data_IF_648378981084
#
_entry.id   IF_648378981084
#
_cell.length_a   1.000
_cell.length_b   1.000
_cell.length_c   1.000
_cell.angle_alpha   90.00
_cell.angle_beta   90.00
_cell.angle_gamma   90.00
#
_symmetry.space_group_name_H-M   'P 1'
#
loop_
_entity.id
_entity.type
_entity.pdbx_description
1 polymer ?
#
# COMPACT_ATOMS: atom_id res chain seq x y z
N UNK A 1 -19.58 -23.54 -1.62
CA UNK A 1 -18.85 -22.98 -2.48
C UNK A 1 -18.99 -21.41 -2.05
N UNK A 2 -17.50 -21.01 -2.00
CA UNK A 2 -16.87 -19.71 -1.31
C UNK A 2 -16.80 -18.75 -2.76
N UNK A 3 -17.59 -18.08 -2.32
CA UNK A 3 -17.53 -16.99 -3.52
C UNK A 3 -16.87 -15.48 -2.58
N UNK A 4 -15.10 -15.84 -3.34
CA UNK A 4 -14.57 -14.49 -3.10
C UNK A 4 -14.73 -13.35 -4.18
N UNK A 5 -15.70 -12.39 -3.56
CA UNK A 5 -16.07 -11.32 -3.38
C UNK A 5 -14.59 -10.37 -3.57
N UNK A 6 -13.77 -10.18 -5.14
CA UNK A 6 -12.58 -9.74 -5.12
C UNK A 6 -13.75 -7.70 -5.11
N UNK A 7 -13.50 -6.93 -4.37
CA UNK A 7 -13.94 -5.78 -4.58
C UNK A 7 -12.74 -4.87 -5.02
N UNK A 8 -12.66 -4.62 -6.04
CA UNK A 8 -12.10 -3.32 -6.81
C UNK A 8 -12.46 -2.11 -6.08
N UNK A 9 -11.48 -2.09 -5.18
CA UNK A 9 -11.49 -0.53 -4.40
C UNK A 9 -10.77 0.37 -5.69
N UNK A 10 -11.12 1.24 -5.93
CA UNK A 10 -10.83 2.21 -6.88
C UNK A 10 -10.06 2.98 -6.32
N UNK A 11 -8.90 2.75 -7.25
CA UNK A 11 -7.36 3.61 -6.68
C UNK A 11 -7.74 4.77 -6.93
N UNK A 12 -8.70 5.85 -7.28
CA UNK A 12 -9.10 7.43 -7.72
C UNK A 12 -9.51 8.03 -6.48
N UNK A 13 -9.71 7.25 -5.67
CA UNK A 13 -10.63 8.01 -4.62
C UNK A 13 -9.97 9.37 -3.94
N UNK A 14 -10.39 10.52 -3.94
CA UNK A 14 -9.59 11.72 -2.98
C UNK A 14 -9.79 11.24 -1.53
N UNK A 15 -10.47 10.30 -0.80
CA UNK A 15 -10.29 9.81 0.35
C UNK A 15 -9.40 9.09 0.46
N UNK A 16 -9.22 8.20 -0.27
CA UNK A 16 -7.64 7.24 -0.23
C UNK A 16 -6.86 8.44 -0.13
N UNK A 17 -6.48 9.30 -0.78
CA UNK A 17 -5.31 9.97 -0.86
C UNK A 17 -5.00 10.74 0.68
N UNK A 18 -6.54 10.91 1.11
CA UNK A 18 -6.81 11.81 2.44
C UNK A 18 -6.46 11.25 4.09
N UNK A 19 -6.66 9.93 3.71
CA UNK A 19 -6.29 9.63 5.09
C UNK A 19 -4.91 8.69 5.10
N UNK A 20 -4.11 8.52 3.86
CA UNK A 20 -2.69 8.06 3.79
C UNK A 20 -2.00 9.44 4.44
N UNK A 21 -2.39 9.61 5.63
CA UNK A 21 -1.42 10.46 6.28
C UNK A 21 -0.15 10.45 6.77
N UNK A 22 0.31 8.68 6.47
CA UNK A 22 1.63 8.60 6.75
C UNK A 22 2.46 8.51 5.34
N UNK A 23 2.00 8.91 3.89
CA UNK A 23 2.48 8.59 2.85
C UNK A 23 3.30 9.97 2.69
N UNK A 24 3.18 11.25 2.89
CA UNK A 24 3.44 12.38 2.80
C UNK A 24 5.00 12.54 3.78
N UNK A 25 4.78 11.69 4.92
CA UNK A 25 5.94 11.92 6.17
C UNK A 25 6.85 10.82 4.93
N UNK A 26 6.40 9.36 4.57
CA UNK A 26 7.35 8.56 4.03
C UNK A 26 7.95 8.76 2.93
N UNK A 27 6.95 9.83 1.88
CA UNK A 27 7.74 10.45 0.58
C UNK A 27 8.92 11.66 1.23
N UNK A 28 8.82 12.38 2.04
CA UNK A 28 9.59 12.93 2.56
C UNK A 28 11.06 12.23 3.03
N UNK A 29 11.19 11.10 3.69
CA UNK A 29 12.14 10.40 4.75
C UNK A 29 12.47 9.26 3.87
N UNK A 30 12.16 8.19 2.76
CA UNK A 30 12.36 7.50 2.22
C UNK A 30 13.35 8.06 0.99
N UNK A 31 13.77 9.35 0.35
CA UNK A 31 14.86 9.98 -0.02
C UNK A 31 15.75 9.50 0.86
N UNK A 32 16.33 9.98 2.34
CA UNK A 32 17.37 9.81 3.01
C UNK A 32 18.09 8.67 2.92
N UNK A 33 17.60 7.20 2.87
CA UNK A 33 18.27 6.24 3.36
C UNK A 33 19.01 6.16 1.45
N UNK A 34 20.35 5.58 1.58
CA UNK A 34 21.12 5.48 0.39
C UNK A 34 20.44 4.28 -0.67
N UNK A 35 20.81 4.47 -1.79
CA UNK A 35 20.44 3.43 -2.86
C UNK A 35 20.65 1.91 -2.37
N UNK A 36 21.58 1.68 -1.78
CA UNK A 36 21.79 0.49 -1.16
C UNK A 36 20.77 0.04 -0.01
N UNK A 37 20.40 1.13 1.36
CA UNK A 37 19.19 0.36 1.94
C UNK A 37 17.91 0.33 1.00
N UNK A 38 17.45 1.58 0.59
CA UNK A 38 16.58 1.24 -0.23
C UNK A 38 16.53 -0.06 -1.32
N UNK A 39 17.38 -0.16 -1.48
CA UNK A 39 17.32 -2.06 -2.66
C UNK A 39 17.15 -2.56 -1.38
N UNK A 40 17.33 -2.91 -0.03
CA UNK A 40 17.51 -4.62 0.73
C UNK A 40 16.32 -4.27 1.16
N UNK A 41 15.89 -2.83 1.68
CA UNK A 41 14.45 -3.07 2.03
C UNK A 41 13.38 -3.51 0.99
N UNK A 42 13.58 -3.28 0.01
CA UNK A 42 12.57 -3.25 -1.47
C UNK A 42 12.65 -4.89 -1.56
N UNK A 43 13.85 -5.91 -1.24
CA UNK A 43 13.59 -6.98 -1.43
C UNK A 43 13.06 -7.91 -0.28
N UNK A 44 13.47 -7.10 0.81
CA UNK A 44 13.11 -7.94 1.67
C UNK A 44 11.07 -7.63 1.86
N UNK A 45 10.99 -6.62 1.42
CA UNK A 45 9.09 -6.75 1.64
C UNK A 45 8.43 -6.99 0.22
N UNK A 46 9.59 -6.77 -0.66
CA UNK A 46 8.73 -7.85 -1.78
C UNK A 46 8.42 -9.57 -1.97
N UNK A 47 9.45 -9.78 -0.83
CA UNK A 47 9.20 -11.51 -0.49
C UNK A 47 8.03 -11.73 0.70
N UNK A 48 8.27 -10.20 1.39
CA UNK A 48 6.79 -10.69 2.22
C UNK A 48 5.61 -10.30 1.32
N UNK A 49 5.39 -9.57 0.43
CA UNK A 49 4.40 -9.57 -0.19
C UNK A 49 4.03 -10.49 -0.67
N UNK A 50 5.06 -11.19 -2.02
CA UNK A 50 4.75 -12.32 -2.43
C UNK A 50 6.19 -13.32 -2.46
N UNK A 51 5.90 -14.08 -1.33
CA UNK A 51 7.03 -15.13 -1.35
C UNK A 51 7.69 -16.10 -2.38
N UNK A 52 6.90 -16.10 -2.74
CA UNK A 52 7.23 -17.47 -4.35
C UNK A 52 7.28 -16.63 -5.73
N UNK A 53 7.97 -14.81 -5.37
CA UNK A 53 7.33 -13.76 -6.54
C UNK A 53 8.01 -14.57 -7.44
N UNK A 54 9.51 -15.35 -8.02
CA UNK A 54 10.64 -15.14 -8.78
C UNK A 54 9.32 -15.95 -9.84
N UNK A 55 9.02 -17.15 -8.85
CA UNK A 55 7.96 -18.39 -9.81
C UNK A 55 7.12 -18.08 -10.42
N UNK A 56 5.96 -17.13 -9.88
CA UNK A 56 4.58 -16.75 -10.30
C UNK A 56 4.90 -15.87 -11.01
N UNK A 57 5.41 -14.62 -10.57
CA UNK A 57 5.74 -13.63 -11.64
C UNK A 57 7.18 -13.03 -11.73
N UNK A 58 7.79 -13.78 -13.02
CA UNK A 58 9.24 -14.10 -13.01
C UNK A 58 9.41 -12.56 -14.32
N UNK A 59 10.82 -11.73 -13.57
CA UNK A 59 11.04 -10.53 -13.49
C UNK A 59 11.66 -10.60 -15.46
N UNK A 60 11.52 -11.64 -16.13
CA UNK A 60 12.52 -12.15 -17.32
C UNK A 60 11.46 -12.51 -18.40
N UNK A 61 9.77 -12.86 -18.12
CA UNK A 61 8.73 -13.08 -18.83
C UNK A 61 8.67 -14.50 -18.93
N UNK A 62 9.55 -15.49 -18.44
CA UNK A 62 9.87 -16.83 -18.36
C UNK A 62 8.99 -17.45 -17.50
N UNK A 63 7.62 -18.00 -18.28
CA UNK A 63 6.46 -18.55 -17.32
C UNK A 63 5.85 -19.48 -18.08
N UNK A 64 5.48 -20.36 -16.85
CA UNK A 64 5.00 -22.12 -17.72
C UNK A 64 3.62 -22.06 -17.59
N UNK A 65 2.51 -21.93 -19.18
CA UNK A 65 1.42 -21.80 -19.55
C UNK A 65 1.14 -22.62 -19.77
N UNK A 66 -0.31 -23.49 -19.01
CA UNK A 66 -0.50 -24.67 -19.76
C UNK A 66 0.54 -26.01 -20.07
N UNK A 67 1.70 -26.13 -19.12
CA UNK A 67 2.66 -27.19 -18.42
C UNK A 67 3.67 -26.81 -20.02
N UNK A 68 3.46 -25.41 -20.75
CA UNK A 68 4.85 -24.86 -21.72
C UNK A 68 5.20 -23.93 -21.50
N UNK A 69 6.63 -23.67 -21.45
CA UNK A 69 7.51 -22.33 -21.40
C UNK A 69 7.00 -21.47 -22.54
N UNK A 70 6.98 -20.39 -22.14
CA UNK A 70 6.15 -19.45 -22.42
C UNK A 70 7.40 -18.31 -22.15
N UNK A 71 7.40 -17.38 -23.47
CA UNK A 71 8.34 -16.07 -23.31
C UNK A 71 7.13 -14.72 -23.02
N UNK A 72 7.17 -14.72 -22.18
CA UNK A 72 6.25 -13.63 -21.74
C UNK A 72 6.94 -12.27 -22.15
N UNK A 73 6.35 -10.80 -22.50
CA UNK A 73 6.81 -9.71 -22.25
C UNK A 73 7.27 -9.28 -20.46
N UNK A 74 8.20 -9.26 -19.93
CA UNK A 74 8.29 -8.75 -18.69
C UNK A 74 7.18 -7.64 -17.99
N UNK A 75 6.36 -6.97 -18.86
CA UNK A 75 5.30 -6.40 -18.31
C UNK A 75 4.15 -6.90 -17.96
N UNK A 76 4.09 -8.23 -18.95
CA UNK A 76 2.95 -9.34 -18.38
C UNK A 76 3.39 -9.84 -17.41
N UNK A 77 4.03 -10.27 -17.28
CA UNK A 77 4.65 -11.15 -15.78
C UNK A 77 4.44 -10.65 -14.66
N UNK A 78 4.15 -9.11 -14.90
CA UNK A 78 4.09 -8.27 -13.78
C UNK A 78 2.84 -8.76 -12.87
N UNK A 79 3.06 -8.85 -11.41
CA UNK A 79 1.47 -8.97 -10.27
C UNK A 79 0.73 -8.01 -10.53
N UNK A 80 -0.22 -8.21 -10.07
CA UNK A 80 -1.61 -6.80 -10.51
C UNK A 80 -0.99 -5.86 -9.28
N UNK A 81 -0.57 -6.59 -8.43
CA UNK A 81 0.08 -5.75 -6.90
C UNK A 81 1.07 -4.63 -7.23
N UNK A 82 2.35 -4.86 -8.25
CA UNK A 82 3.19 -3.82 -8.71
C UNK A 82 2.74 -2.43 -9.45
N UNK A 83 3.28 -1.56 -8.50
CA UNK A 83 2.60 -0.23 -8.79
C UNK A 83 3.13 -0.23 -10.67
N UNK A 84 1.89 0.20 -11.40
CA UNK A 84 2.13 0.59 -12.49
C UNK A 84 3.25 1.50 -12.96
N UNK A 85 3.08 2.44 -12.64
CA UNK A 85 4.35 3.58 -12.81
C UNK A 85 5.67 3.26 -12.85
N UNK A 86 5.79 1.73 -12.07
CA UNK A 86 7.22 1.21 -11.60
C UNK A 86 7.58 0.06 -12.56
N UNK A 87 8.56 -0.08 -13.17
CA UNK A 87 8.86 -1.00 -13.98
C UNK A 87 8.99 -2.52 -13.54
N UNK A 88 8.42 -3.70 -14.42
CA UNK A 88 9.19 -4.87 -13.41
C UNK A 88 10.68 -5.55 -13.44
N UNK A 89 11.29 -5.30 -12.50
CA UNK A 89 12.45 -5.56 -12.56
C UNK A 89 12.98 -6.33 -10.76
N UNK A 90 13.69 -6.49 -10.49
CA UNK A 90 14.61 -7.01 -9.75
C UNK A 90 15.03 -5.09 -9.06
N UNK A 91 14.72 -5.31 -7.20
CA UNK A 91 15.08 -4.11 -6.84
C UNK A 91 16.19 -3.63 -6.70
N UNK A 92 17.41 -4.54 -7.31
CA UNK A 92 18.59 -4.31 -7.70
C UNK A 92 18.89 -3.63 -9.13
N UNK A 93 17.83 -3.57 -9.78
CA UNK A 93 18.03 -2.88 -11.48
C UNK A 93 16.87 -2.30 -11.48
N UNK A 94 16.31 -1.47 -9.85
CA UNK A 94 15.41 -0.11 -10.41
C UNK A 94 16.05 0.70 -9.51
N UNK A 95 15.97 1.74 -10.70
CA UNK A 95 16.84 3.36 -9.87
C UNK A 95 16.15 3.61 -8.94
N UNK A 96 16.94 4.55 -8.24
CA UNK A 96 16.55 5.12 -6.89
C UNK A 96 14.64 5.86 -6.98
N UNK A 97 14.30 6.24 -7.51
CA UNK A 97 13.22 6.67 -7.41
C UNK A 97 12.44 5.57 -7.55
N UNK A 98 12.24 4.73 -8.46
CA UNK A 98 11.59 3.56 -8.87
C UNK A 98 11.66 3.17 -7.38
N UNK A 99 13.10 2.73 -7.22
CA UNK A 99 12.35 1.61 -4.73
C UNK A 99 11.93 2.74 -4.52
N UNK A 100 11.73 4.21 -4.45
CA UNK A 100 10.74 5.13 -3.60
C UNK A 100 9.82 4.35 -3.88
N UNK A 101 9.37 5.11 -4.68
CA UNK A 101 7.82 4.24 -5.46
C UNK A 101 7.15 3.23 -5.05
N UNK A 102 8.35 2.54 -5.30
CA UNK A 102 7.54 0.41 -5.05
C UNK A 102 7.34 0.61 -3.13
N UNK A 103 8.57 0.91 -3.05
CA UNK A 103 8.40 1.28 -1.36
C UNK A 103 7.13 1.53 -0.48
N UNK A 104 6.83 3.07 -1.16
CA UNK A 104 5.87 3.67 -0.91
C UNK A 104 4.43 2.57 -1.35
N UNK A 105 4.10 2.16 -2.24
CA UNK A 105 3.27 1.51 -2.95
C UNK A 105 3.06 0.45 -1.76
N UNK A 106 4.31 -0.25 -1.43
CA UNK A 106 4.23 -1.29 -0.15
C UNK A 106 3.40 -0.97 1.07
N UNK A 107 4.51 0.10 1.32
CA UNK A 107 3.94 0.53 2.67
C UNK A 107 2.58 1.11 3.17
N UNK A 108 2.18 2.01 1.81
CA UNK A 108 0.63 2.44 2.01
C UNK A 108 -0.24 1.54 1.64
N UNK A 109 -0.07 1.04 0.06
CA UNK A 109 -1.30 0.62 -0.42
C UNK A 109 -2.01 -0.87 -0.15
N UNK A 110 -0.80 -1.61 0.41
CA UNK A 110 -0.86 -2.86 0.36
C UNK A 110 -1.30 -3.44 1.67
N UNK A 111 -1.84 -3.07 2.19
CA UNK A 111 -2.61 -2.90 3.94
C UNK A 111 -3.80 -3.94 3.79
N UNK A 112 -4.54 -2.87 2.81
CA UNK A 112 -6.02 -3.86 2.92
C UNK A 112 -5.94 -5.39 1.62
N UNK A 113 -5.15 -5.20 0.99
CA UNK A 113 -5.29 -5.91 -0.33
C UNK A 113 -3.93 -6.95 -0.16
N UNK A 114 -2.98 -7.23 0.93
CA UNK A 114 -2.40 -8.08 1.09
C UNK A 114 -1.92 -7.99 2.58
N UNK A 115 -2.81 -7.69 3.45
CA UNK A 115 -2.43 -7.51 4.86
C UNK A 115 -1.11 -6.91 5.37
N UNK A 116 -0.39 -6.24 4.68
CA UNK A 116 1.22 -5.30 5.00
C UNK A 116 1.02 -4.35 5.69
N UNK A 117 0.73 -4.78 7.19
CA UNK A 117 1.19 -3.89 8.09
C UNK A 117 2.55 -3.49 8.62
N UNK A 118 2.28 -2.28 9.31
CA UNK A 118 3.79 -1.64 9.92
C UNK A 118 4.58 -2.84 10.99
N UNK A 119 3.47 -3.90 11.46
CA UNK A 119 4.30 -5.05 12.24
C UNK A 119 5.26 -6.21 11.08
N UNK A 120 4.09 -6.51 10.38
CA UNK A 120 4.51 -7.20 9.23
C UNK A 120 5.91 -6.75 8.56
N UNK A 121 6.14 -5.44 8.09
CA UNK A 121 7.21 -5.07 7.77
C UNK A 121 8.23 -4.97 8.65
N UNK A 122 7.84 -4.50 9.90
CA UNK A 122 8.92 -4.92 11.34
C UNK A 122 9.20 -6.20 11.34
N UNK A 123 8.49 -7.12 10.94
CA UNK A 123 9.22 -8.43 11.20
C UNK A 123 10.22 -8.74 9.89
N UNK A 124 10.10 -8.51 8.56
CA UNK A 124 10.60 -8.91 7.39
C UNK A 124 11.86 -8.19 6.93
N UNK A 125 12.13 -7.19 7.39
CA UNK A 125 13.37 -6.27 7.75
C UNK A 125 14.47 -7.24 8.73
N UNK A 126 13.88 -7.70 9.78
CA UNK A 126 15.12 -7.46 11.07
C UNK A 126 16.05 -8.39 10.35
N UNK A 127 15.79 -9.22 9.21
CA UNK A 127 17.48 -9.70 8.45
C UNK A 127 18.26 -8.98 7.64
N UNK A 128 17.55 -7.90 7.84
CA UNK A 128 18.71 -6.84 6.78
C UNK A 128 18.80 -5.82 7.51
N UNK A 129 18.65 -5.54 8.49
CA UNK A 129 18.60 -4.40 9.91
C UNK A 129 19.99 -3.93 9.63
N UNK A 130 20.96 -4.96 9.91
CA UNK A 130 22.24 -4.89 10.34
C UNK A 130 22.81 -3.88 9.01
N UNK A 131 21.93 -4.23 7.84
CA UNK A 131 22.91 -3.56 6.51
C UNK A 131 22.32 -1.72 6.51
N UNK A 132 21.84 -1.58 7.27
CA UNK A 132 21.20 -0.13 7.73
C UNK A 132 22.00 0.95 8.21
N UNK A 133 23.14 1.31 7.76
CA UNK A 133 23.97 2.02 8.40
C UNK A 133 24.03 3.50 7.37
N UNK A 134 24.61 4.84 8.55
CA UNK A 134 24.50 4.47 10.08
C UNK A 134 23.56 4.23 10.94
N UNK A 135 23.54 4.37 12.21
CA UNK A 135 22.66 3.43 13.31
C UNK A 135 21.23 4.58 13.38
N UNK A 136 21.69 5.80 12.50
CA UNK A 136 20.79 7.06 12.76
C UNK A 136 19.80 6.37 11.74
N UNK A 137 19.72 5.92 10.62
CA UNK A 137 19.08 5.37 9.70
C UNK A 137 18.10 4.45 10.27
N UNK A 138 18.00 4.09 11.18
CA UNK A 138 17.63 3.12 12.01
C UNK A 138 16.31 3.60 12.56
N UNK A 139 16.67 4.97 13.55
CA UNK A 139 16.08 5.56 13.90
C UNK A 139 14.63 6.28 12.83
N UNK A 140 15.15 6.40 11.32
CA UNK A 140 14.57 6.86 10.48
C UNK A 140 13.63 5.76 10.42
N UNK A 141 14.07 4.52 10.00
CA UNK A 141 13.07 3.48 9.91
C UNK A 141 12.07 2.81 11.13
N UNK A 142 12.34 3.12 12.29
CA UNK A 142 11.33 3.07 13.21
C UNK A 142 10.25 4.10 13.24
N UNK A 143 10.54 5.24 12.86
CA UNK A 143 9.62 6.72 12.76
C UNK A 143 8.60 6.24 11.75
N UNK A 144 8.71 5.65 10.15
CA UNK A 144 8.28 5.39 9.30
C UNK A 144 6.98 4.22 10.13
N UNK A 145 7.48 3.65 10.20
CA UNK A 145 7.25 2.29 10.87
C UNK A 145 5.73 2.97 12.26
N UNK A 146 5.85 3.54 12.92
CA UNK A 146 5.19 4.40 14.13
C UNK A 146 4.33 5.07 13.44
N UNK A 147 4.94 6.18 12.24
CA UNK A 147 3.61 6.89 11.89
C UNK A 147 2.90 5.91 11.19
N UNK A 148 2.88 4.72 10.57
CA UNK A 148 2.55 3.76 9.73
C UNK A 148 1.56 2.77 10.65
N UNK A 149 2.26 2.59 11.89
CA UNK A 149 1.00 1.94 12.75
C UNK A 149 0.39 2.82 13.26
N UNK A 150 0.49 4.34 13.96
CA UNK A 150 -0.58 5.05 14.05
C UNK A 150 -1.95 5.19 12.94
N UNK A 151 -1.47 5.43 12.11
CA UNK A 151 -2.66 5.52 11.20
C UNK A 151 -3.43 4.00 11.03
N UNK A 152 -2.70 3.17 10.90
CA UNK A 152 -3.30 1.67 10.87
C UNK A 152 -4.10 2.18 11.96
N UNK A 153 -3.62 1.88 13.42
CA UNK A 153 -4.72 2.20 14.38
C UNK A 153 -5.79 3.29 14.55
N UNK A 154 -5.47 4.52 13.93
CA UNK A 154 -6.53 5.75 13.78
C UNK A 154 -7.80 4.96 12.58
N UNK A 155 -6.97 4.65 11.15
CA UNK A 155 -7.92 3.29 10.84
C UNK A 155 -8.98 2.57 11.41
N UNK A 156 -8.13 1.73 12.39
CA UNK A 156 -9.28 0.66 13.28
C UNK A 156 -9.79 1.39 13.75
N UNK A 157 -9.70 2.76 15.05
CA UNK A 157 -10.38 3.07 15.43
C UNK A 157 -11.96 4.03 14.81
N UNK A 158 -11.67 4.35 13.16
CA UNK A 158 -12.37 4.51 12.80
C UNK A 158 -13.68 3.63 12.71
N UNK A 159 -13.16 2.55 11.85
CA UNK A 159 -13.93 1.16 11.57
C UNK A 159 -14.96 0.72 12.95
N UNK A 160 -14.12 0.72 14.40
CA UNK A 160 -14.56 0.46 15.25
C UNK A 160 -15.81 1.37 16.19
N UNK A 161 -15.48 2.81 15.53
CA UNK A 161 -17.28 3.69 15.93
C UNK A 161 -18.06 3.73 14.90
N UNK A 162 -18.10 2.58 13.98
CA UNK A 162 -19.02 2.37 13.01
C UNK A 162 -18.80 3.35 11.96
N UNK A 163 -17.52 4.20 11.76
CA UNK A 163 -17.78 5.52 10.90
C UNK A 163 -17.00 4.68 9.81
N UNK A 164 -17.90 4.28 8.54
CA UNK A 164 -17.50 3.42 7.65
C UNK A 164 -16.69 5.24 6.63
N UNK A 165 -15.50 4.71 6.31
CA UNK A 165 -14.82 5.98 5.40
C UNK A 165 -15.78 5.95 3.80
N UNK A 166 -16.68 6.54 4.12
CA UNK A 166 -17.92 6.73 2.73
C UNK A 166 -17.46 7.52 1.99
N UNK A 167 -17.14 6.42 0.60
CA UNK A 167 -16.96 7.41 -0.53
C UNK A 167 -17.88 8.05 -1.47
N UNK A 168 -17.89 9.71 -1.32
CA UNK A 168 -19.05 9.75 -2.41
C UNK A 168 -18.02 11.08 -3.22
N UNK A 169 -17.92 10.52 -4.72
CA UNK A 169 -17.49 11.50 -5.75
C UNK A 169 -18.80 11.90 -6.61
N UNK A 170 -18.56 12.89 -6.34
CA UNK A 170 -20.35 13.94 -7.06
C UNK A 170 -20.34 13.78 -8.45
N UNK A 171 -21.12 12.60 -9.11
CA UNK A 171 -21.45 12.11 -10.12
C UNK A 171 -21.36 13.81 -11.20
N UNK A 172 -20.90 14.15 -12.25
CA UNK A 172 -20.93 14.89 -13.20
C UNK A 172 -20.93 16.48 -12.50
N UNK A 173 -19.85 16.60 -12.59
CA UNK A 173 -19.32 18.11 -13.82
C UNK A 173 -18.19 18.52 -13.86
N UNK A 174 -17.42 18.76 -14.77
CA UNK A 174 -16.23 19.44 -14.83
C UNK A 174 -15.92 20.79 -14.59
N UNK A 175 -15.25 20.93 -13.33
CA UNK A 175 -14.76 22.53 -13.20
C UNK A 175 -13.38 22.21 -12.23
N UNK A 176 -12.32 23.20 -12.50
CA UNK A 176 -11.02 22.76 -12.46
C UNK A 176 -10.81 23.31 -10.27
N UNK A 177 -11.38 23.98 -9.77
CA UNK A 177 -11.05 24.60 -8.72
C UNK A 177 -12.50 24.71 -7.69
N UNK A 178 -11.92 23.68 -7.14
CA UNK A 178 -12.27 23.63 -5.27
C UNK A 178 -12.68 23.06 -4.59
N UNK A 179 -11.49 22.95 -3.23
CA UNK A 179 -11.77 21.92 -2.23
C UNK A 179 -12.95 21.57 -2.31
N UNK A 180 -12.24 19.59 -1.71
CA UNK A 180 -13.25 18.39 -1.23
C UNK A 180 -13.49 18.91 0.12
N UNK A 181 -14.43 19.01 0.56
CA UNK A 181 -15.05 19.28 1.75
C UNK A 181 -15.59 17.25 2.32
N UNK A 182 -14.91 17.13 3.41
CA UNK A 182 -14.89 16.39 4.39
C UNK A 182 -16.61 16.50 4.99
N UNK A 183 -17.14 15.34 4.49
CA UNK A 183 -18.73 15.22 5.41
C UNK A 183 -18.01 13.56 6.01
N UNK A 184 -18.22 13.68 7.63
CA UNK A 184 -18.29 12.69 8.17
C UNK A 184 -19.45 12.17 8.34
N UNK A 185 -20.27 11.26 8.12
CA UNK A 185 -21.61 10.76 7.65
C UNK A 185 -21.47 9.70 9.08
N UNK A 186 -22.22 10.05 10.01
CA UNK A 186 -22.96 9.02 10.61
C UNK A 186 -23.99 7.71 10.34
N UNK A 187 -23.65 6.57 10.10
CA UNK A 187 -24.96 6.13 9.96
C UNK A 187 -24.94 5.32 10.91
N UNK A 188 -26.63 5.05 11.08
CA UNK A 188 -27.07 4.25 12.31
C UNK A 188 -27.59 5.19 13.46
N UNK A 189 -28.43 6.39 13.72
CA UNK A 189 -29.04 6.62 14.37
C UNK A 189 -30.27 6.48 14.34
N UNK A 190 -31.20 5.58 14.48
CA UNK A 190 -32.66 5.78 14.90
C UNK A 190 -33.13 7.22 15.04
N UNK A 191 -33.85 7.90 14.16
CA UNK A 191 -34.36 9.08 14.44
C UNK A 191 -35.01 9.01 15.69
N UNK A 192 -35.29 10.15 16.76
CA UNK A 192 -35.73 9.93 17.59
C UNK A 192 -37.41 10.18 17.81
N UNK A 193 -37.77 10.19 16.11
CA UNK A 193 -39.43 9.86 15.97
C UNK A 193 -39.85 8.22 16.27
N UNK A 194 -38.62 7.39 16.46
CA UNK A 194 -38.89 5.84 16.11
C UNK A 194 -38.59 5.82 17.67
N UNK A 195 -38.58 6.48 18.29
CA UNK A 195 -38.73 5.91 19.93
C UNK A 195 -39.60 6.31 20.65
N UNK A 196 -40.82 6.87 19.96
CA UNK A 196 -41.96 7.65 20.28
C UNK A 196 -43.71 6.72 20.21
N UNK A 197 -43.05 5.02 19.64
CA UNK A 197 -44.25 4.43 19.37
C UNK A 197 -43.70 3.14 19.48
N UNK A 198 -43.57 2.94 20.67
CA UNK A 198 -43.67 1.40 21.44
C UNK A 198 -44.84 1.77 22.90
#
# INVERSE_FOLDING_TARGET
MYAKVQARVSRSSIAYQRYKVSAPVLRKRLPEFTANQLRVLAKAYVKLVEPHKQVQYPYNGRKIVAGELQQLNPEESKPPWWPPEVRHREPDHLLKAERIALLLHILCDLRCSHGITSQRLKSAEQSVRRQIIPVERLELLDELYRVRGEEEMFLEGLLGMGLQPTYHTKSDEVHPDKNATVLISRINLPTADEISNK
#
